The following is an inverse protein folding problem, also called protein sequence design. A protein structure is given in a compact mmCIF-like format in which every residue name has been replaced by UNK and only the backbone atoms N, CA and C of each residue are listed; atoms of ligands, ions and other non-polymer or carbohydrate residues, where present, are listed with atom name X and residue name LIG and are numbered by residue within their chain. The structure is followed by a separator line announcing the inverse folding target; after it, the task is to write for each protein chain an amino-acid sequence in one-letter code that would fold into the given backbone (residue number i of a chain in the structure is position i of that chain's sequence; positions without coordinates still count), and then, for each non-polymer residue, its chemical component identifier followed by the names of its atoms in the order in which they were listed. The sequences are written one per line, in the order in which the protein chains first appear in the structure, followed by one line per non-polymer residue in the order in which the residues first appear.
data_IF_437463946075
#
_entry.id   IF_437463946075
#
_cell.length_a   1.000
_cell.length_b   1.000
_cell.length_c   1.000
_cell.angle_alpha   90.00
_cell.angle_beta   90.00
_cell.angle_gamma   90.00
#
_symmetry.space_group_name_H-M   'P 1'
#
loop_
_entity.id
_entity.type
_entity.pdbx_description
1 polymer ?
#
# COMPACT_ATOMS: atom_id res chain seq x y z
N UNK A 1 8.05 18.80 -11.69
CA UNK A 1 7.74 17.41 -12.22
C UNK A 1 8.29 16.35 -11.29
N UNK A 2 9.42 16.17 -10.70
CA UNK A 2 10.01 15.15 -9.98
C UNK A 2 9.41 14.46 -8.31
N UNK A 3 8.47 15.90 -8.12
CA UNK A 3 8.07 15.48 -7.22
C UNK A 3 6.24 14.78 -7.29
N UNK A 4 6.36 15.13 -8.24
CA UNK A 4 4.79 14.30 -8.59
C UNK A 4 5.40 12.73 -9.40
N UNK A 5 6.04 12.52 -10.02
CA UNK A 5 6.71 11.19 -10.23
C UNK A 5 7.15 10.50 -9.03
N UNK A 6 7.56 11.32 -8.21
CA UNK A 6 7.92 10.30 -6.63
C UNK A 6 6.53 10.04 -6.03
N UNK A 7 5.69 11.21 -5.82
CA UNK A 7 4.55 10.51 -4.94
C UNK A 7 3.91 9.53 -6.08
N UNK A 8 3.66 8.88 -7.18
CA UNK A 8 3.18 8.12 -8.44
C UNK A 8 4.05 6.78 -7.64
N UNK A 9 5.56 6.67 -7.75
CA UNK A 9 6.36 5.53 -7.64
C UNK A 9 5.80 4.69 -6.40
N UNK A 10 5.73 5.69 -5.27
CA UNK A 10 5.58 5.29 -3.64
C UNK A 10 4.50 4.39 -3.29
N UNK A 11 3.19 4.74 -4.08
CA UNK A 11 2.03 3.90 -4.47
C UNK A 11 1.92 2.86 -4.93
N UNK A 12 2.79 3.07 -5.85
CA UNK A 12 2.89 1.98 -7.34
C UNK A 12 3.72 0.91 -6.89
N UNK A 13 4.56 0.73 -6.45
CA UNK A 13 5.48 0.08 -5.33
C UNK A 13 4.85 -0.70 -4.32
N UNK A 14 3.81 0.10 -3.08
CA UNK A 14 3.04 -0.23 -2.50
C UNK A 14 2.26 -1.44 -2.64
N UNK A 15 1.57 -0.58 -3.66
CA UNK A 15 0.77 -2.01 -4.43
C UNK A 15 0.90 -2.92 -4.78
N UNK A 16 1.98 -3.34 -5.30
CA UNK A 16 2.91 -4.29 -6.17
C UNK A 16 3.37 -4.88 -5.17
N UNK A 17 3.60 -4.33 -3.92
CA UNK A 17 4.44 -5.33 -2.77
C UNK A 17 3.28 -5.67 -2.17
N UNK A 18 2.06 -5.32 -2.17
CA UNK A 18 0.91 -5.94 -1.47
C UNK A 18 0.06 -7.37 -2.79
N UNK A 19 0.24 -6.92 -4.12
CA UNK A 19 -0.26 -8.06 -4.87
C UNK A 19 0.75 -8.88 -4.98
N UNK A 20 1.97 -8.98 -4.78
CA UNK A 20 2.90 -9.91 -4.51
C UNK A 20 2.92 -10.84 -3.22
N UNK A 21 2.03 -10.17 -1.76
CA UNK A 21 1.77 -10.74 -0.57
C UNK A 21 0.89 -11.63 -0.89
N UNK A 22 -0.32 -11.03 -1.44
CA UNK A 22 -2.07 -12.50 -1.94
C UNK A 22 -1.27 -13.13 -2.68
N UNK A 23 -0.58 -12.65 -3.99
CA UNK A 23 0.04 -13.56 -4.42
C UNK A 23 0.36 -15.07 -3.84
N UNK A 24 1.35 -14.69 -3.16
CA UNK A 24 2.39 -15.49 -1.94
C UNK A 24 1.18 -16.39 -1.47
N UNK A 25 0.03 -15.81 -0.44
CA UNK A 25 -1.07 -16.28 0.41
C UNK A 25 -1.85 -17.51 -0.68
N UNK A 26 -1.75 -17.16 -1.87
CA UNK A 26 -2.68 -18.42 -2.97
C UNK A 26 -3.67 -17.73 -2.86
N UNK A 27 -3.88 -16.06 -2.92
CA UNK A 27 -5.44 -15.31 -3.14
C UNK A 27 -5.46 -14.23 -4.25
N UNK A 28 -5.10 -15.06 -5.09
CA UNK A 28 -5.12 -14.59 -7.06
C UNK A 28 -6.07 -13.45 -7.26
N UNK A 29 -7.23 -13.16 -7.30
CA UNK A 29 -7.83 -12.15 -6.82
C UNK A 29 -7.71 -11.43 -6.09
N UNK A 30 -7.55 -10.86 -4.74
CA UNK A 30 -6.66 -9.83 -4.67
C UNK A 30 -5.42 -9.22 -5.49
N UNK A 31 -4.90 -10.55 -5.83
CA UNK A 31 -3.47 -9.79 -6.23
C UNK A 31 -3.64 -9.08 -7.71
N UNK A 32 -5.07 -9.79 -8.04
CA UNK A 32 -4.91 -9.26 -9.50
C UNK A 32 -5.92 -7.63 -9.40
N UNK A 33 -6.73 -7.75 -8.33
CA UNK A 33 -7.46 -6.33 -7.87
C UNK A 33 -6.52 -5.40 -7.50
N UNK A 34 -4.91 -5.39 -6.59
CA UNK A 34 -4.20 -5.23 -6.38
C UNK A 34 -3.28 -4.72 -7.87
N UNK A 35 -3.70 -5.29 -8.76
CA UNK A 35 -2.42 -4.57 -10.07
C UNK A 35 -3.78 -4.11 -10.62
N UNK A 36 -5.05 -4.54 -10.77
CA UNK A 36 -6.15 -3.50 -11.42
C UNK A 36 -5.86 -2.38 -10.46
N UNK A 37 -6.05 -1.64 -9.56
CA UNK A 37 -5.71 -0.46 -8.66
C UNK A 37 -4.48 0.14 -8.91
N UNK A 38 -3.47 -0.52 -9.35
CA UNK A 38 -1.92 0.07 -9.48
C UNK A 38 -2.25 0.82 -11.41
N UNK A 39 -3.34 0.24 -11.82
CA UNK A 39 -3.69 0.45 -13.31
C UNK A 39 -4.13 2.04 -13.18
N UNK A 40 -4.81 2.07 -12.04
CA UNK A 40 -5.86 3.64 -11.96
C UNK A 40 -4.73 4.44 -11.48
N UNK A 41 -3.87 4.23 -11.17
CA UNK A 41 -2.40 5.40 -11.56
C UNK A 41 -2.42 5.76 -12.58
N UNK A 42 -2.93 5.37 -13.38
CA UNK A 42 -3.01 5.73 -14.94
C UNK A 42 -4.07 6.70 -15.40
N UNK A 43 -5.25 6.47 -14.75
CA UNK A 43 -6.50 7.27 -14.92
C UNK A 43 -6.46 8.29 -14.00
N UNK A 44 -6.89 9.42 -14.72
CA UNK A 44 -6.74 11.30 -14.28
C UNK A 44 -7.99 11.40 -13.83
N UNK A 45 -9.03 10.64 -13.04
CA UNK A 45 -10.34 10.50 -13.11
C UNK A 45 -10.19 11.08 -10.83
N UNK A 46 -11.03 11.64 -10.79
CA UNK A 46 -11.05 12.17 -9.03
C UNK A 46 -11.90 10.96 -8.37
N UNK A 47 -12.41 9.96 -9.07
CA UNK A 47 -13.07 8.31 -8.35
C UNK A 47 -11.70 7.68 -8.37
N UNK A 48 -10.42 7.69 -9.33
CA UNK A 48 -9.01 6.74 -9.59
C UNK A 48 -8.78 7.33 -7.80
N UNK A 49 -8.89 8.71 -7.30
CA UNK A 49 -7.76 8.67 -6.04
C UNK A 49 -8.41 8.35 -4.99
N UNK A 50 -9.92 8.40 -4.98
CA UNK A 50 -10.73 8.04 -3.55
C UNK A 50 -9.99 6.11 -3.76
N UNK A 51 -10.51 5.14 -4.91
CA UNK A 51 -10.09 4.12 -5.33
C UNK A 51 -8.77 3.79 -4.41
N UNK A 52 -7.51 4.35 -4.96
CA UNK A 52 -6.11 4.01 -4.76
C UNK A 52 -6.08 4.96 -2.86
N UNK A 53 -6.85 5.56 -2.72
CA UNK A 53 -6.58 6.14 -1.03
C UNK A 53 -7.51 5.06 -0.42
N UNK A 54 -8.49 4.29 -0.56
CA UNK A 54 -8.87 3.23 -0.02
C UNK A 54 -8.18 1.68 0.04
N UNK A 55 -7.40 1.55 -1.29
CA UNK A 55 -6.55 0.26 -1.47
C UNK A 55 -5.69 0.58 -0.51
N UNK A 56 -4.73 1.61 -0.71
CA UNK A 56 -3.70 1.92 0.36
C UNK A 56 -3.81 1.70 2.12
N UNK A 57 -5.01 2.59 2.05
CA UNK A 57 -5.51 2.55 3.62
C UNK A 57 -5.20 0.79 3.88
N UNK A 58 -6.29 0.16 2.75
CA UNK A 58 -6.59 -1.38 3.23
C UNK A 58 -5.20 -1.93 2.97
N UNK A 59 -4.32 -1.82 2.41
CA UNK A 59 -3.02 -2.37 2.25
C UNK A 59 -1.89 -1.94 3.52
N UNK A 60 -2.22 -0.84 4.48
CA UNK A 60 -1.57 -0.49 5.56
C UNK A 60 -2.26 -1.39 6.37
N UNK A 61 -3.79 -1.50 6.82
CA UNK A 61 -4.11 -2.24 7.89
C UNK A 61 -4.19 -3.78 8.00
N UNK A 62 -3.54 -4.46 6.77
CA UNK A 62 -2.85 -5.62 6.10
C UNK A 62 -1.30 -6.00 6.58
N UNK A 63 -0.85 -5.01 6.61
CA UNK A 63 0.09 -4.96 6.52
C UNK A 63 0.65 -4.77 8.00
N UNK A 64 -0.05 -4.06 8.74
CA UNK A 64 -0.20 -4.22 10.62
C UNK A 64 -0.15 -5.45 11.13
N UNK A 65 -1.48 -6.22 10.12
CA UNK A 65 -2.22 -7.31 10.67
C UNK A 65 -0.99 -8.65 10.40
N UNK A 66 -0.50 -8.79 9.00
CA UNK A 66 1.01 -9.25 8.99
C UNK A 66 1.91 -9.27 9.96
N UNK A 67 2.10 -8.02 10.28
CA UNK A 67 3.01 -8.24 11.49
C UNK A 67 3.04 -8.55 12.98
N UNK A 68 1.61 -8.25 13.35
CA UNK A 68 1.29 -8.90 14.22
C UNK A 68 1.03 -10.30 13.92
N UNK A 69 0.98 -11.03 12.70
CA UNK A 69 0.76 -12.37 13.02
C UNK A 69 2.10 -13.22 13.31
N UNK A 70 2.78 -12.32 12.72
CA UNK A 70 3.89 -12.58 12.66
C UNK A 70 5.04 -12.69 13.84
N UNK A 71 4.61 -11.17 14.24
CA UNK A 71 5.31 -11.43 15.55
C UNK A 71 4.98 -12.23 16.42
N UNK A 72 3.34 -12.93 16.84
CA UNK A 72 3.12 -13.67 17.60
C UNK A 72 3.46 -14.68 17.82
N UNK A 73 3.69 -15.41 16.49
CA UNK A 73 3.62 -16.78 15.77
C UNK A 73 5.42 -16.55 16.22
N UNK A 74 6.37 -15.51 16.29
CA UNK A 74 7.97 -15.81 16.38
C UNK A 74 7.96 -15.79 18.24
N UNK A 75 7.07 -14.78 19.07
CA UNK A 75 7.21 -14.46 20.20
C UNK A 75 6.83 -15.76 20.98
N UNK A 76 5.84 -16.75 20.58
CA UNK A 76 5.31 -17.58 20.64
C UNK A 76 6.52 -19.10 20.90
N UNK A 77 7.42 -18.91 19.66
CA UNK A 77 8.75 -19.43 19.16
C UNK A 77 10.00 -19.00 20.25
N UNK A 78 9.88 -17.94 20.92
CA UNK A 78 10.83 -17.99 21.79
C UNK A 78 12.01 -17.11 20.55
N UNK A 79 11.63 -16.89 19.37
CA UNK A 79 12.28 -16.12 18.67
C UNK A 79 12.38 -14.59 17.96
N UNK A 80 13.43 -13.78 18.16
CA UNK A 80 13.64 -12.53 17.48
C UNK A 80 12.82 -11.87 16.90
N UNK A 81 11.83 -10.83 17.56
CA UNK A 81 10.57 -11.15 16.32
C UNK A 81 10.80 -9.25 15.94
N UNK A 82 11.95 -8.59 16.47
CA UNK A 82 12.25 -6.81 16.49
C UNK A 82 12.63 -6.66 15.25
N UNK A 83 13.36 -7.45 14.31
CA UNK A 83 13.32 -7.02 13.15
C UNK A 83 12.49 -6.96 12.37
N UNK A 84 11.88 -8.00 12.60
CA UNK A 84 9.97 -8.10 11.72
C UNK A 84 9.35 -6.88 11.90
N UNK A 85 9.27 -6.64 12.91
CA UNK A 85 8.68 -5.76 13.30
C UNK A 85 8.77 -4.55 12.45
N UNK A 86 10.46 -3.80 12.64
CA UNK A 86 10.81 -2.79 12.37
C UNK A 86 10.50 -2.89 10.82
N UNK A 87 11.11 -4.38 9.82
CA UNK A 87 10.68 -3.97 8.13
C UNK A 87 8.96 -3.92 8.07
N UNK A 88 8.69 -4.72 8.64
CA UNK A 88 6.84 -4.63 8.39
C UNK A 88 6.33 -2.96 8.47
N UNK A 89 6.22 -3.04 9.62
CA UNK A 89 6.08 -1.85 10.52
C UNK A 89 6.59 -0.36 9.81
N UNK A 90 8.07 -0.59 9.45
CA UNK A 90 8.35 0.68 8.23
C UNK A 90 7.34 0.75 6.80
N UNK A 91 7.22 -0.51 6.15
CA UNK A 91 6.86 -0.75 4.70
C UNK A 91 4.97 -0.11 5.11
N UNK A 92 4.16 -0.83 6.11
CA UNK A 92 3.00 -0.16 6.87
C UNK A 92 3.29 1.64 6.80
N UNK A 93 3.95 1.73 7.45
CA UNK A 93 3.90 3.67 7.55
C UNK A 93 4.42 4.17 5.97
N UNK A 94 5.05 3.58 5.48
CA UNK A 94 5.00 3.92 4.39
C UNK A 94 3.99 4.20 3.15
N UNK A 95 3.64 2.80 3.11
CA UNK A 95 2.36 2.94 2.53
C UNK A 95 0.63 3.85 3.32
N UNK A 96 1.08 4.12 4.54
CA UNK A 96 0.27 5.13 5.23
C UNK A 96 0.56 6.32 4.81
N UNK A 97 2.13 6.96 4.67
CA UNK A 97 2.30 8.15 3.96
C UNK A 97 1.92 7.89 2.82
N UNK A 98 1.81 6.82 1.83
CA UNK A 98 1.52 7.35 0.59
C UNK A 98 -0.08 7.05 0.12
N UNK A 99 -1.08 6.60 1.11
CA UNK A 99 -2.20 6.81 1.43
C UNK A 99 -2.57 8.60 1.80
N UNK A 100 -1.87 8.91 2.83
CA UNK A 100 -2.22 10.40 2.87
C UNK A 100 -1.52 11.86 2.14
N UNK A 101 -0.83 11.24 1.57
CA UNK A 101 -0.50 11.95 0.58
C UNK A 101 -1.00 11.89 -1.13
N UNK A 102 -1.53 10.94 -1.38
CA UNK A 102 -2.48 10.94 -2.36
C UNK A 102 -4.52 11.44 -1.72
N UNK A 103 -4.33 11.42 -0.42
CA UNK A 103 -5.41 11.73 -0.47
C UNK A 103 -5.63 13.63 0.06
N UNK A 104 -4.52 13.88 -0.15
CA UNK A 104 -4.18 15.57 0.09
C UNK A 104 -4.87 16.32 -0.91
N UNK A 105 -5.93 17.27 -0.93
CA UNK A 105 -6.75 18.43 -2.31
C UNK A 105 -5.54 18.59 -3.07
N UNK A 106 -4.55 18.72 -2.54
CA UNK A 106 -3.72 19.22 -3.53
C UNK A 106 -2.67 18.28 -4.89
N UNK A 107 -2.61 16.61 -4.53
CA UNK A 107 -2.88 16.07 -5.09
C UNK A 107 -3.89 15.62 -5.75
N UNK A 108 -5.11 15.40 -5.60
CA UNK A 108 -6.53 15.42 -5.61
C UNK A 108 -6.13 16.29 -7.14
N UNK A 109 -5.82 17.83 -6.91
CA UNK A 109 -5.95 18.92 -8.09
C UNK A 109 -5.41 18.35 -9.41
N UNK A 110 -3.98 17.38 -9.43
CA UNK A 110 -3.56 16.69 -10.44
C UNK A 110 -4.55 15.59 -11.26
N UNK A 111 -5.04 15.25 -10.66
CA UNK A 111 -6.03 14.29 -11.58
C UNK A 111 -7.75 14.85 -11.61
N UNK A 112 -7.62 16.02 -11.23
CA UNK A 112 -8.80 17.10 -11.87
C UNK A 112 -8.39 18.31 -13.10
N UNK A 113 -8.08 17.60 -14.17
CA UNK A 113 -7.96 18.19 -15.83
C UNK A 113 -9.59 17.53 -15.89
N UNK A 114 -10.63 18.55 -16.24
CA UNK A 114 -12.05 18.09 -16.86
C UNK A 114 -12.37 19.76 -16.08
#
# INVERSE_FOLDING_TARGET
MARLAAALVLPALALLLLAAHFFRAGLTWLSAACVAVAGLLFVRTPWAAHVLTAALAAGTVEWLRTAWVFAAARAAAGQPYGRLLVILGTVALVTAVAAVLLGRPTARRHFRRS
#
